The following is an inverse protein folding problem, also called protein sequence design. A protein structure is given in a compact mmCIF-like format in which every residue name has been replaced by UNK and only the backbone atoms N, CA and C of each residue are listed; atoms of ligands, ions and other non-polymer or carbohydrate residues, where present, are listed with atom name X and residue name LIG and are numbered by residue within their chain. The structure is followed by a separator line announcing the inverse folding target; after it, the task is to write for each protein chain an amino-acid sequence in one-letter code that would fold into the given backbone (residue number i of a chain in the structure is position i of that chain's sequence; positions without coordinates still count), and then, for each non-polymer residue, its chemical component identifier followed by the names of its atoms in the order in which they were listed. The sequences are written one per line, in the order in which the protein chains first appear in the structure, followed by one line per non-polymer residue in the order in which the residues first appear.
data_IF_715963410059
#
_entry.id   IF_715963410059
#
_cell.length_a   1.000
_cell.length_b   1.000
_cell.length_c   1.000
_cell.angle_alpha   90.00
_cell.angle_beta   90.00
_cell.angle_gamma   90.00
#
_symmetry.space_group_name_H-M   'P 1'
#
loop_
_entity.id
_entity.type
_entity.pdbx_description
1 polymer ?
#
# COMPACT_ATOMS: atom_id res chain seq x y z
N UNK A 1 -0.38 11.22 8.00
CA UNK A 1 1.04 10.83 7.93
C UNK A 1 1.41 11.09 6.37
N UNK A 2 3.12 11.05 6.59
CA UNK A 2 3.72 11.23 5.22
C UNK A 2 4.63 10.30 4.75
N UNK A 3 4.48 9.82 3.50
CA UNK A 3 5.34 8.44 3.51
C UNK A 3 5.86 9.08 2.25
N UNK A 4 7.43 8.32 1.62
CA UNK A 4 7.99 8.48 0.54
C UNK A 4 8.55 7.19 -0.03
N UNK A 5 7.99 6.60 -1.47
CA UNK A 5 8.55 5.51 -1.60
C UNK A 5 9.63 5.75 -2.64
N UNK A 6 10.48 4.37 -3.02
CA UNK A 6 11.94 4.45 -3.16
C UNK A 6 12.03 5.27 -4.68
N UNK A 7 10.36 5.22 -5.82
CA UNK A 7 10.65 6.30 -6.57
C UNK A 7 10.54 7.69 -6.52
N UNK A 8 10.87 8.41 -5.20
CA UNK A 8 10.63 9.72 -5.28
C UNK A 8 9.27 9.79 -5.32
N UNK A 9 8.20 9.04 -5.14
CA UNK A 9 6.65 9.82 -4.58
C UNK A 9 6.87 9.89 -3.69
N UNK A 10 5.91 10.83 -3.22
CA UNK A 10 5.15 11.52 -1.41
C UNK A 10 3.49 10.77 -1.55
N UNK A 11 3.67 10.57 -0.51
CA UNK A 11 2.09 10.41 -0.71
C UNK A 11 2.04 10.69 0.94
N UNK A 12 0.63 11.54 1.38
CA UNK A 12 0.03 12.46 2.47
C UNK A 12 -1.26 12.37 2.96
N UNK A 13 -1.89 11.93 3.92
CA UNK A 13 -2.92 12.04 4.82
C UNK A 13 -3.04 10.77 5.75
N UNK A 14 -4.17 10.65 5.84
CA UNK A 14 -4.39 8.90 6.60
C UNK A 14 -4.19 7.97 5.42
N UNK A 15 -4.06 6.67 5.96
CA UNK A 15 -3.54 6.03 5.52
C UNK A 15 -4.59 5.04 4.07
N UNK A 16 -5.75 5.58 4.88
CA UNK A 16 -6.98 4.69 3.55
C UNK A 16 -6.33 6.42 2.36
N UNK A 17 -6.31 7.21 2.22
CA UNK A 17 -6.03 8.16 1.75
C UNK A 17 -4.74 8.20 0.83
N UNK A 18 -3.81 7.68 1.30
CA UNK A 18 -2.52 6.97 0.52
C UNK A 18 -2.68 5.65 -0.26
N UNK A 19 -3.50 4.87 0.48
CA UNK A 19 -4.01 3.78 -0.17
C UNK A 19 -4.52 3.80 -1.40
N UNK A 20 -5.51 4.97 -1.22
CA UNK A 20 -6.19 5.26 -2.70
C UNK A 20 -5.54 6.17 -3.48
N UNK A 21 -4.56 6.94 -3.46
CA UNK A 21 -4.16 7.74 -3.87
C UNK A 21 -2.89 6.92 -4.62
N UNK A 22 -2.30 6.35 -4.29
CA UNK A 22 -1.30 4.47 -4.60
C UNK A 22 -2.15 4.06 -5.85
N UNK A 23 -3.24 3.43 -5.44
CA UNK A 23 -4.59 3.16 -6.38
C UNK A 23 -4.82 3.87 -8.16
N UNK A 24 -4.68 4.81 -7.54
CA UNK A 24 -4.99 6.10 -8.74
C UNK A 24 -3.57 6.20 -9.51
N UNK A 25 -3.04 6.33 -9.32
CA UNK A 25 -1.49 6.01 -10.02
C UNK A 25 -1.30 4.77 -10.57
N UNK A 26 -1.51 3.79 -10.23
CA UNK A 26 -1.31 2.21 -10.07
C UNK A 26 -1.93 1.87 -12.04
N UNK A 27 -1.65 1.11 -13.09
CA UNK A 27 -2.36 1.03 -13.82
C UNK A 27 -3.15 -0.34 -14.00
N UNK A 28 -4.57 -0.24 -14.54
CA UNK A 28 -4.75 -1.38 -14.66
C UNK A 28 -6.04 -1.62 -13.36
N UNK A 29 -6.13 -0.99 -12.32
CA UNK A 29 -6.48 -1.59 -10.83
C UNK A 29 -7.18 -0.66 -10.05
N UNK A 30 -7.74 0.33 -11.53
CA UNK A 30 -9.25 1.69 -10.78
C UNK A 30 -10.07 1.22 -10.44
N UNK A 31 -10.19 0.16 -10.97
CA UNK A 31 -11.82 -0.44 -10.39
C UNK A 31 -12.09 -1.63 -9.36
N UNK A 32 -11.03 -1.65 -8.68
CA UNK A 32 -10.49 -2.70 -7.54
C UNK A 32 -11.08 -1.82 -6.62
N UNK A 33 -11.61 -2.85 -5.28
CA UNK A 33 -11.65 -2.42 -4.08
C UNK A 33 -10.56 -2.12 -3.52
N UNK A 34 -10.72 -1.41 -2.00
CA UNK A 34 -9.11 -1.16 -2.01
C UNK A 34 -9.20 -2.64 -0.71
N UNK A 35 -9.71 -3.70 -0.31
CA UNK A 35 -8.92 -4.93 -0.48
C UNK A 35 -8.89 -5.44 -1.32
N UNK A 36 -8.92 -5.71 -2.51
CA UNK A 36 -8.72 -5.95 -3.53
C UNK A 36 -7.01 -5.81 -4.35
N UNK A 37 -7.08 -4.33 -4.07
CA UNK A 37 -5.90 -3.06 -4.26
C UNK A 37 -5.30 -3.63 -3.58
N UNK A 38 -5.00 -3.99 -2.43
CA UNK A 38 -4.19 -4.28 -1.18
C UNK A 38 -3.57 -5.95 -1.51
N UNK A 39 -4.80 -6.66 -1.70
CA UNK A 39 -4.25 -7.55 -1.93
C UNK A 39 -2.89 -7.87 -3.31
N UNK A 40 -3.55 -7.13 -4.18
CA UNK A 40 -3.16 -6.85 -5.41
C UNK A 40 -1.36 -6.49 -4.97
N UNK A 41 -1.17 -5.48 -4.47
CA UNK A 41 -0.33 -5.02 -4.07
C UNK A 41 0.73 -5.97 -2.90
N UNK A 42 0.03 -6.73 -2.01
CA UNK A 42 0.71 -7.62 -1.77
C UNK A 42 1.74 -8.68 -2.70
N UNK A 43 0.60 -9.14 -3.24
CA UNK A 43 1.21 -10.19 -4.08
C UNK A 43 2.31 -9.85 -5.35
N UNK A 44 2.20 -8.08 -6.05
CA UNK A 44 2.99 -8.36 -6.41
C UNK A 44 4.60 -7.35 -5.29
N UNK A 45 4.70 -7.38 -4.51
CA UNK A 45 5.55 -7.37 -3.62
C UNK A 45 6.24 -8.49 -3.30
N UNK A 46 5.79 -9.72 -3.37
CA UNK A 46 6.07 -11.30 -3.03
C UNK A 46 6.80 -11.85 -4.28
N UNK A 47 5.93 -10.94 -5.96
CA UNK A 47 6.39 -11.37 -6.56
C UNK A 47 7.90 -10.89 -7.43
N UNK A 48 7.76 -9.89 -7.11
CA UNK A 48 8.94 -8.28 -7.48
C UNK A 48 9.98 -7.91 -6.52
N UNK A 49 9.48 -7.87 -5.73
CA UNK A 49 10.12 -7.39 -4.42
C UNK A 49 11.05 -8.71 -3.34
N UNK A 50 10.71 -9.98 -4.02
CA UNK A 50 10.89 -10.90 -2.80
C UNK A 50 10.15 -10.85 -1.27
N UNK A 51 9.23 -9.66 -1.08
CA UNK A 51 9.12 -9.30 0.21
C UNK A 51 7.59 -9.92 0.56
N UNK A 52 7.49 -10.08 1.78
CA UNK A 52 5.90 -10.88 2.55
C UNK A 52 5.66 -9.57 3.14
N UNK A 53 4.30 -8.92 2.85
CA UNK A 53 3.44 -8.36 3.11
C UNK A 53 2.47 -8.67 4.01
N UNK A 54 2.36 -8.80 5.30
CA UNK A 54 1.45 -9.19 6.10
C UNK A 54 0.24 -8.83 6.99
N UNK A 55 -0.41 -8.18 5.82
CA UNK A 55 -1.32 -6.82 6.06
C UNK A 55 -2.96 -7.77 6.87
N UNK A 56 -3.08 -6.85 8.07
CA UNK A 56 -4.68 -7.66 9.01
C UNK A 56 -5.29 -6.48 8.64
N UNK A 57 -6.42 -6.97 9.66
CA UNK A 57 -7.49 -6.08 9.77
C UNK A 57 -8.92 -6.38 9.19
N UNK A 58 -9.90 -5.77 9.50
CA UNK A 58 -11.31 -6.08 9.08
C UNK A 58 -11.75 -5.02 8.44
N UNK A 59 -11.34 -3.62 8.65
CA UNK A 59 -12.34 -2.67 8.07
C UNK A 59 -10.81 -2.31 6.67
N UNK A 60 -11.99 -1.35 6.00
CA UNK A 60 -10.72 -0.84 4.80
C UNK A 60 -9.63 -0.06 5.78
N UNK A 61 -9.67 0.25 6.68
CA UNK A 61 -9.30 1.81 7.37
C UNK A 61 -7.80 0.95 7.84
N UNK A 62 -8.00 -0.11 8.55
CA UNK A 62 -7.35 -1.02 9.04
C UNK A 62 -6.36 -1.72 8.35
N UNK A 63 -6.99 -1.95 7.45
CA UNK A 63 -5.82 -2.73 6.56
C UNK A 63 -5.22 -1.85 5.49
N UNK A 64 -5.50 -0.59 5.44
CA UNK A 64 -4.85 0.38 4.81
C UNK A 64 -3.61 0.74 6.00
N UNK A 65 -4.47 0.91 6.91
CA UNK A 65 -2.85 1.65 8.09
C UNK A 65 -2.05 0.29 7.85
N UNK A 66 -2.44 -1.48 7.93
CA UNK A 66 -1.23 -2.24 8.36
C UNK A 66 -0.45 -2.65 6.91
N UNK A 67 -1.21 -2.40 5.58
CA UNK A 67 -0.29 -2.27 4.70
C UNK A 67 0.82 -0.93 4.83
N UNK A 68 0.41 0.16 4.90
CA UNK A 68 1.27 1.45 5.12
C UNK A 68 2.78 1.25 6.18
N UNK A 69 2.15 0.02 6.94
CA UNK A 69 3.35 0.02 7.99
C UNK A 69 4.19 -1.02 7.84
N UNK A 70 3.83 -1.81 7.02
CA UNK A 70 3.75 -3.17 6.15
C UNK A 70 5.28 -2.89 5.27
N UNK A 71 4.63 -2.00 4.44
CA UNK A 71 5.79 -1.22 3.36
C UNK A 71 6.57 -0.55 4.11
N UNK A 72 6.75 0.17 4.87
CA UNK A 72 7.57 1.03 6.00
C UNK A 72 8.68 0.16 6.42
N UNK A 73 7.99 -1.09 7.09
CA UNK A 73 9.17 -2.56 8.19
C UNK A 73 9.67 -2.90 6.82
N UNK A 74 9.10 -3.17 5.76
CA UNK A 74 10.00 -3.99 4.60
C UNK A 74 10.95 -3.13 3.72
N UNK A 75 11.00 -2.01 3.93
CA UNK A 75 12.10 -1.18 3.59
C UNK A 75 11.35 -0.07 1.66
N UNK A 76 10.06 -0.60 1.54
CA UNK A 76 9.62 -0.06 -0.06
C UNK A 76 9.12 1.34 0.61
N UNK A 77 8.87 1.74 1.39
CA UNK A 77 8.55 3.00 1.81
C UNK A 77 9.00 3.52 3.04
N UNK A 78 9.44 4.97 2.91
CA UNK A 78 9.85 5.86 4.38
C UNK A 78 9.10 6.78 4.88
N UNK A 79 8.79 6.57 6.11
CA UNK A 79 8.53 7.83 6.59
C UNK A 79 8.84 8.78 7.06
#
# INVERSE_FOLDING_TARGET
MKISMRDGRVFQGTALQIVNAMQDIAFGVDDFTVPEYIDWVVANARKFEAVELKVEGTTDDEKAKSLVEEMVIAGLAIR
#
